data_IF_949504066107
#
_entry.id   IF_949504066107
#
_cell.length_a   1.000
_cell.length_b   1.000
_cell.length_c   1.000
_cell.angle_alpha   90.00
_cell.angle_beta   90.00
_cell.angle_gamma   90.00
#
_symmetry.space_group_name_H-M   'P 1'
#
loop_
_entity.id
_entity.type
_entity.pdbx_description
1 polymer ?
#
# COMPACT_ATOMS: atom_id res chain seq x y z
N UNK A 1 -11.51 -14.28 -15.63
CA UNK A 1 -10.83 -14.22 -16.35
C UNK A 1 -9.79 -13.96 -15.75
N UNK A 2 -8.19 -13.98 -16.19
CA UNK A 2 -7.04 -13.53 -15.77
C UNK A 2 -7.35 -12.08 -15.58
N UNK A 3 -6.51 -12.25 -13.87
CA UNK A 3 -6.35 -10.50 -13.83
C UNK A 3 -4.54 -10.06 -13.63
N UNK A 4 -4.33 -8.77 -13.61
CA UNK A 4 -3.37 -8.58 -13.65
C UNK A 4 -3.30 -7.62 -12.39
N UNK A 5 -2.58 -7.62 -11.70
CA UNK A 5 -2.08 -7.30 -10.12
C UNK A 5 -0.68 -6.37 -10.44
N UNK A 6 -0.77 -5.10 -10.11
CA UNK A 6 0.62 -4.12 -9.63
C UNK A 6 0.27 -4.37 -8.23
N UNK A 7 1.39 -4.67 -7.66
CA UNK A 7 1.68 -4.94 -6.31
C UNK A 7 2.48 -4.10 -5.50
N UNK A 8 1.71 -2.87 -4.90
CA UNK A 8 2.62 -1.28 -4.22
C UNK A 8 2.61 -1.27 -2.67
N UNK A 9 3.65 -1.62 -2.72
CA UNK A 9 4.05 -1.93 -0.80
C UNK A 9 3.94 -0.33 -0.03
N UNK A 10 3.83 -0.85 0.88
CA UNK A 10 3.89 0.54 2.48
C UNK A 10 4.92 0.66 2.64
N UNK A 11 5.66 1.87 3.56
CA UNK A 11 6.56 2.21 4.27
C UNK A 11 7.62 0.82 4.57
N UNK A 12 8.58 0.94 4.33
CA UNK A 12 9.88 0.21 5.30
C UNK A 12 10.02 -1.12 4.06
N UNK A 13 9.06 -0.99 3.33
CA UNK A 13 8.69 -2.79 2.27
C UNK A 13 9.02 -2.36 0.90
N UNK A 14 9.61 -3.26 0.36
CA UNK A 14 9.86 -3.51 -0.90
C UNK A 14 9.11 -4.78 -1.72
N UNK A 15 9.10 -4.80 -3.20
CA UNK A 15 8.39 -6.13 -3.89
C UNK A 15 8.83 -6.92 -2.99
N UNK A 16 9.97 -7.95 -1.97
CA UNK A 16 9.96 -8.82 -1.49
C UNK A 16 8.61 -9.02 -0.86
N UNK A 17 7.96 -8.31 0.00
CA UNK A 17 7.12 -8.49 0.85
C UNK A 17 5.89 -9.29 0.24
N UNK A 18 5.37 -9.25 -1.13
CA UNK A 18 4.29 -9.88 -1.60
C UNK A 18 4.58 -11.53 -2.17
N UNK A 19 6.35 -11.82 -1.55
CA UNK A 19 6.61 -13.11 -2.14
C UNK A 19 6.11 -14.28 -1.62
N UNK A 20 5.13 -14.32 -0.25
CA UNK A 20 4.19 -15.25 -0.37
C UNK A 20 2.73 -15.33 -0.88
N UNK A 21 2.45 -13.66 -1.24
CA UNK A 21 1.19 -13.74 -1.95
C UNK A 21 1.23 -14.29 -3.79
N UNK A 22 2.29 -13.86 -4.26
CA UNK A 22 2.83 -14.10 -5.69
C UNK A 22 2.47 -15.67 -6.22
N UNK A 23 2.83 -16.46 -5.57
CA UNK A 23 2.36 -17.86 -5.92
C UNK A 23 1.32 -17.86 -6.08
N UNK A 24 0.63 -17.37 -4.72
CA UNK A 24 -0.93 -18.19 -4.57
C UNK A 24 -1.92 -17.39 -5.93
N UNK A 25 -1.51 -16.13 -5.85
CA UNK A 25 -2.39 -15.76 -7.31
C UNK A 25 -1.75 -16.23 -8.62
N UNK A 26 -0.25 -16.17 -8.76
CA UNK A 26 -0.33 -17.36 -10.00
C UNK A 26 -0.87 -18.93 -10.36
N UNK A 27 -1.27 -19.40 -9.04
CA UNK A 27 -1.81 -20.71 -8.69
C UNK A 27 -3.38 -20.62 -9.34
N UNK A 28 -3.49 -19.39 -9.06
CA UNK A 28 -5.17 -18.90 -9.49
C UNK A 28 -5.10 -18.40 -11.03
N UNK A 29 -3.82 -18.77 -11.81
CA UNK A 29 -4.14 -18.12 -13.25
C UNK A 29 -3.80 -16.28 -13.50
N UNK A 30 -3.87 -15.82 -12.05
CA UNK A 30 -3.29 -14.32 -12.44
C UNK A 30 -2.16 -13.96 -12.06
N UNK A 31 -1.70 -12.78 -13.10
CA UNK A 31 -0.45 -12.50 -12.75
C UNK A 31 -0.29 -10.84 -11.84
N UNK A 32 1.33 -11.23 -11.14
CA UNK A 32 1.88 -10.09 -10.50
C UNK A 32 2.89 -8.90 -10.98
N UNK A 33 2.89 -7.92 -10.77
CA UNK A 33 4.18 -6.88 -10.98
C UNK A 33 4.30 -6.17 -9.86
N UNK A 34 4.93 -6.66 -8.59
CA UNK A 34 5.37 -6.53 -7.44
C UNK A 34 6.41 -4.98 -8.16
N UNK A 35 6.29 -4.01 -7.03
CA UNK A 35 7.28 -2.76 -7.00
C UNK A 35 7.70 -2.83 -6.02
N UNK A 36 9.07 -2.37 -5.99
CA UNK A 36 9.82 -1.60 -5.45
C UNK A 36 10.04 0.23 -5.20
N UNK A 37 9.38 0.76 -4.49
CA UNK A 37 10.15 2.15 -4.61
C UNK A 37 11.08 2.95 -4.48
N UNK A 38 11.52 3.75 -5.06
CA UNK A 38 12.68 4.20 -5.01
C UNK A 38 12.99 4.13 -3.38
N UNK A 39 14.00 4.50 -3.06
CA UNK A 39 14.79 4.53 -1.90
C UNK A 39 14.23 3.67 -0.77
N UNK A 40 14.01 2.52 -1.07
CA UNK A 40 13.29 1.15 -0.02
C UNK A 40 13.54 -0.38 -0.54
N UNK A 41 13.53 -0.98 0.46
CA UNK A 41 14.22 -2.59 -0.27
C UNK A 41 15.39 -2.38 -0.98
N UNK A 42 15.45 -3.08 -1.87
CA UNK A 42 16.67 -3.62 -2.72
C UNK A 42 16.59 -2.08 -3.67
N UNK A 43 16.55 -0.93 -3.40
CA UNK A 43 16.78 0.34 -4.06
C UNK A 43 17.01 1.33 -2.85
N UNK A 44 17.31 1.05 -1.64
CA UNK A 44 17.86 1.78 -0.35
C UNK A 44 18.62 2.60 -0.54
N UNK A 45 19.92 1.82 -1.97
CA UNK A 45 20.81 2.98 -1.79
C UNK A 45 20.45 4.20 -2.73
N UNK A 46 19.62 4.08 -3.42
CA UNK A 46 18.58 5.48 -4.59
C UNK A 46 18.12 6.75 -3.02
N UNK A 47 18.08 6.25 -1.91
CA UNK A 47 17.55 7.04 -0.82
C UNK A 47 18.21 8.15 -0.54
N UNK A 48 17.45 9.42 -0.50
CA UNK A 48 17.67 10.78 -0.39
C UNK A 48 16.76 11.29 -0.11
N UNK A 49 17.32 12.48 0.55
CA UNK A 49 16.16 13.71 1.23
C UNK A 49 15.80 14.81 -0.11
N UNK A 50 15.94 14.11 -1.34
CA UNK A 50 14.89 15.04 -2.23
C UNK A 50 14.18 14.47 -2.78
N UNK A 51 14.08 12.58 -2.76
CA UNK A 51 12.88 11.77 -2.88
C UNK A 51 11.54 12.28 -2.75
N UNK A 52 10.41 12.92 -3.83
CA UNK A 52 9.47 13.33 -3.73
C UNK A 52 8.40 12.09 -3.90
N UNK A 53 7.48 12.58 -3.89
CA UNK A 53 6.17 11.76 -4.50
C UNK A 53 5.67 11.27 -5.66
N UNK A 54 6.72 12.57 -6.75
CA UNK A 54 6.48 12.00 -8.04
C UNK A 54 7.26 10.90 -8.22
N UNK A 55 8.66 10.77 -7.49
CA UNK A 55 9.33 9.79 -7.99
C UNK A 55 8.59 8.40 -7.73
N UNK A 56 7.97 8.11 -6.36
CA UNK A 56 7.35 7.37 -6.40
C UNK A 56 6.36 6.58 -7.31
N UNK A 57 5.79 7.69 -7.59
CA UNK A 57 4.66 7.77 -9.01
C UNK A 57 5.47 6.96 -10.13
N UNK A 58 6.22 7.39 -10.27
CA UNK A 58 7.18 7.29 -12.01
C UNK A 58 7.40 6.02 -11.80
N UNK A 59 8.18 5.87 -10.56
CA UNK A 59 8.14 3.99 -10.44
C UNK A 59 7.12 2.96 -10.18
N UNK A 60 5.80 3.27 -10.20
CA UNK A 60 4.89 2.32 -10.61
C UNK A 60 4.69 2.80 -12.05
N UNK A 61 4.26 4.22 -12.74
CA UNK A 61 3.89 4.37 -14.09
C UNK A 61 5.26 3.44 -14.88
N UNK A 62 6.51 3.64 -14.38
CA UNK A 62 7.40 2.42 -15.25
C UNK A 62 7.18 0.75 -15.30
N UNK A 63 6.70 0.49 -14.29
CA UNK A 63 6.39 -0.87 -14.52
C UNK A 63 5.17 -0.99 -14.85
N UNK A 64 4.30 -0.56 -15.25
CA UNK A 64 2.88 -0.42 -16.20
C UNK A 64 3.26 0.16 -17.69
N UNK A 65 4.32 0.62 -17.51
CA UNK A 65 4.88 1.60 -19.00
C UNK A 65 5.47 0.25 -19.93
N UNK A 66 6.81 -0.23 -19.03
CA UNK A 66 7.58 -1.02 -20.12
C UNK A 66 7.25 -2.14 -19.69
N UNK A 67 5.86 -2.75 -18.85
CA UNK A 67 5.33 -4.42 -19.44
C UNK A 67 3.96 -4.13 -20.34
N UNK A 68 4.00 -3.22 -20.69
CA UNK A 68 2.82 -3.10 -22.00
C UNK A 68 1.10 -3.24 -20.82
N UNK A 69 1.17 -2.83 -19.52
CA UNK A 69 -0.09 -3.49 -18.95
C UNK A 69 -0.94 -2.75 -19.64
N UNK A 70 -2.68 -3.14 -19.44
CA UNK A 70 -3.70 -2.87 -19.60
C UNK A 70 -4.66 -3.55 -18.96
N UNK A 71 -6.18 -2.97 -18.33
CA UNK A 71 -6.58 -4.05 -17.72
C UNK A 71 -6.30 -4.31 -16.32
N UNK A 72 -5.32 -3.51 -15.96
CA UNK A 72 -4.65 -4.10 -14.60
C UNK A 72 -5.34 -3.61 -13.62
N UNK A 73 -5.22 -4.31 -12.16
CA UNK A 73 -5.82 -3.60 -10.66
C UNK A 73 -4.18 -3.30 -10.09
N UNK A 74 -4.54 -2.11 -9.38
CA UNK A 74 -3.28 -1.61 -8.53
C UNK A 74 -3.95 -1.69 -7.37
N UNK A 75 -2.98 -2.06 -6.45
CA UNK A 75 -3.13 -2.30 -5.17
C UNK A 75 -2.38 -1.52 -4.29
N UNK A 76 -2.58 -0.69 -3.79
CA UNK A 76 -1.58 0.47 -2.81
C UNK A 76 -2.15 -0.22 -1.30
N UNK A 77 -1.17 -0.48 -0.49
CA UNK A 77 -0.66 -0.70 0.26
C UNK A 77 -0.17 0.01 1.51
N UNK A 78 -1.24 0.77 2.42
CA UNK A 78 -0.79 1.74 3.61
C UNK A 78 -0.43 2.62 2.96
N UNK A 79 0.84 3.64 2.75
CA UNK A 79 1.12 4.98 2.37
C UNK A 79 0.88 4.91 0.97
N UNK A 80 1.73 3.47 0.32
CA UNK A 80 0.99 3.40 -1.43
C UNK A 80 -0.48 3.49 -1.87
N UNK A 81 -1.39 3.85 -0.81
CA UNK A 81 -2.61 4.40 -1.18
C UNK A 81 -2.76 5.86 -1.94
N UNK A 82 -1.40 6.76 -1.45
CA UNK A 82 -1.14 7.88 -1.78
C UNK A 82 -0.74 8.04 -3.12
N UNK A 83 -0.09 6.51 -3.32
CA UNK A 83 0.86 6.81 -4.70
C UNK A 83 0.08 6.27 -5.92
N UNK A 84 -0.90 4.91 -5.47
CA UNK A 84 -1.31 4.35 -6.84
C UNK A 84 -2.77 5.58 -6.79
N UNK A 85 -3.23 6.43 -6.05
CA UNK A 85 -4.28 7.30 -6.70
C UNK A 85 -3.51 8.21 -7.89
N UNK A 86 -2.59 8.65 -7.81
CA UNK A 86 -2.27 9.33 -9.05
C UNK A 86 -1.79 8.16 -9.93
N UNK A 87 -1.27 7.69 -9.75
CA UNK A 87 -1.25 6.67 -10.83
C UNK A 87 -2.36 6.38 -12.00
N UNK A 88 -3.29 5.78 -10.73
CA UNK A 88 -4.59 5.37 -11.27
C UNK A 88 -5.13 6.38 -12.22
N UNK A 89 -4.92 8.11 -11.82
CA UNK A 89 -5.81 8.42 -12.39
C UNK A 89 -5.03 9.58 -14.28
N UNK A 90 -3.56 9.50 -14.03
CA UNK A 90 -2.51 9.54 -15.39
C UNK A 90 -3.18 8.27 -16.59
N UNK A 91 -3.09 7.13 -15.73
CA UNK A 91 -3.80 6.07 -16.62
C UNK A 91 -4.65 5.57 -16.57
N UNK A 92 -5.74 6.38 -16.38
CA UNK A 92 -7.22 5.93 -16.30
C UNK A 92 -8.02 5.64 -17.21
N UNK A 93 -7.77 4.98 -18.59
CA UNK A 93 -8.30 4.69 -19.45
C UNK A 93 -7.50 3.32 -19.92
N UNK A 94 -6.50 3.01 -18.77
CA UNK A 94 -5.79 1.54 -18.39
C UNK A 94 -6.10 0.83 -17.54
N UNK A 95 -6.48 1.42 -16.49
CA UNK A 95 -6.86 0.72 -15.27
C UNK A 95 -8.00 0.10 -14.90
N UNK A 96 -8.00 -1.30 -14.65
CA UNK A 96 -9.35 -1.40 -13.96
C UNK A 96 -10.22 -1.05 -12.78
N UNK A 97 -9.51 -1.27 -12.15
CA UNK A 97 -9.83 -0.48 -10.47
C UNK A 97 -8.64 -0.06 -9.62
N UNK A 98 -8.48 0.08 -8.26
CA UNK A 98 -7.87 0.34 -7.04
C UNK A 98 -8.39 -0.33 -6.37
N UNK A 99 -7.33 -1.38 -5.57
CA UNK A 99 -7.74 -2.01 -3.95
C UNK A 99 -6.72 -1.38 -2.98
N UNK A 100 -7.61 -0.43 -2.17
CA UNK A 100 -6.69 0.00 -1.05
C UNK A 100 -6.42 -0.92 0.29
N UNK A 101 -5.34 -1.54 0.78
CA UNK A 101 -4.76 -2.66 1.27
C UNK A 101 -4.65 -1.69 2.78
N UNK A 102 -5.24 -1.84 3.86
CA UNK A 102 -4.98 -1.20 4.88
C UNK A 102 -4.85 0.13 4.61
N UNK A 103 -5.08 0.69 4.13
CA UNK A 103 -5.13 1.99 3.00
C UNK A 103 -6.20 3.22 2.73
N UNK A 104 -6.45 4.29 2.75
CA UNK A 104 -7.45 5.03 2.25
C UNK A 104 -7.38 5.81 1.20
N UNK A 105 -8.35 6.17 0.51
CA UNK A 105 -8.61 6.80 -0.51
C UNK A 105 -8.27 8.23 -0.43
N UNK A 106 -7.29 8.59 -1.01
CA UNK A 106 -6.22 10.24 -0.27
C UNK A 106 -7.42 11.57 -0.39
N UNK A 107 -8.41 11.72 -1.50
CA UNK A 107 -9.42 12.60 -1.63
C UNK A 107 -11.09 12.30 -0.95
N UNK A 108 -11.18 11.54 -0.41
CA UNK A 108 -12.88 11.32 -0.01
C UNK A 108 -12.53 10.59 1.81
N UNK A 109 -11.64 9.39 1.66
CA UNK A 109 -11.44 9.26 3.39
C UNK A 109 -10.42 9.52 4.43
N UNK A 110 -9.88 10.80 5.15
CA UNK A 110 -9.34 10.89 6.01
C UNK A 110 -9.21 9.69 6.68
N UNK A 111 -7.67 9.54 6.74
CA UNK A 111 -7.15 8.57 7.95
C UNK A 111 -7.66 9.17 8.99
N UNK A 112 -8.20 8.14 9.87
CA UNK A 112 -8.19 8.77 11.60
C UNK A 112 -6.97 9.54 12.23
N UNK A 113 -6.01 8.75 11.80
CA UNK A 113 -3.98 9.21 12.09
C UNK A 113 -3.50 10.59 11.66
N UNK A 114 -4.56 11.21 10.66
CA UNK A 114 -4.10 12.01 9.83
C UNK A 114 -3.51 11.67 8.58
N UNK A 115 -3.09 12.26 7.76
CA UNK A 115 -2.12 12.24 6.64
C UNK A 115 -0.50 11.69 7.40
N UNK A 116 -0.25 10.73 7.84
CA UNK A 116 1.04 10.14 8.36
C UNK A 116 1.35 10.77 9.85
N UNK A 117 0.80 10.40 10.47
CA UNK A 117 1.20 10.49 11.91
C UNK A 117 1.30 12.06 12.72
N UNK A 118 0.01 12.72 12.94
CA UNK A 118 -0.13 14.13 13.39
C UNK A 118 0.51 14.00 15.03
N UNK A 119 0.22 12.79 15.73
CA UNK A 119 0.52 12.29 16.90
C UNK A 119 1.48 12.41 17.28
N UNK A 120 2.93 12.67 16.38
CA UNK A 120 3.98 12.34 16.21
C UNK A 120 4.68 11.17 17.13
N UNK A 121 3.96 10.13 16.64
CA UNK A 121 4.03 8.81 17.14
C UNK A 121 5.23 8.39 16.93
N UNK A 122 5.04 8.33 15.35
CA UNK A 122 6.50 7.89 15.03
C UNK A 122 7.33 8.79 15.00
N UNK A 123 7.23 9.58 15.71
CA UNK A 123 8.22 10.59 15.37
C UNK A 123 8.76 11.33 14.37
N UNK A 124 9.50 12.54 14.31
CA UNK A 124 10.03 13.00 13.51
C UNK A 124 11.62 11.95 12.86
N UNK A 125 11.59 11.95 11.66
CA UNK A 125 13.11 11.17 11.67
C UNK A 125 14.22 11.64 12.51
N UNK A 126 15.22 10.82 13.20
CA UNK A 126 16.27 10.98 14.01
C UNK A 126 16.93 12.16 13.06
N UNK A 127 17.65 12.96 14.20
CA UNK A 127 18.24 14.27 13.64
C UNK A 127 19.43 13.85 12.64
N UNK A 128 19.80 15.03 11.35
CA UNK A 128 20.57 14.41 10.30
C UNK A 128 19.87 13.15 9.87
N UNK A 129 18.49 12.80 9.67
CA UNK A 129 18.04 11.91 8.78
C UNK A 129 17.61 12.69 7.92
N UNK A 130 16.21 12.04 7.13
CA UNK A 130 15.28 12.29 5.95
C UNK A 130 14.56 10.76 5.88
N UNK A 131 14.61 10.10 7.32
CA UNK A 131 13.87 8.27 6.81
C UNK A 131 13.25 8.26 7.83
N UNK A 132 12.73 7.62 8.51
CA UNK A 132 12.45 6.74 9.73
C UNK A 132 12.40 4.83 9.97
N UNK A 133 13.16 4.68 10.55
CA UNK A 133 13.24 3.62 10.80
C UNK A 133 12.08 2.64 10.95
N UNK A 134 11.87 1.35 10.45
CA UNK A 134 11.06 0.34 11.09
C UNK A 134 11.36 -0.16 12.42
N UNK A 135 10.86 0.25 13.84
CA UNK A 135 11.33 0.28 15.11
C UNK A 135 10.43 -1.39 15.73
N UNK A 136 10.62 -2.21 16.33
CA UNK A 136 9.48 -2.74 17.53
C UNK A 136 8.88 -2.12 17.87
N UNK A 137 8.47 -0.98 18.30
CA UNK A 137 7.58 -0.41 18.72
C UNK A 137 6.65 0.13 17.92
N UNK A 138 6.89 0.31 16.53
CA UNK A 138 5.65 0.43 15.49
C UNK A 138 5.39 -0.87 14.78
N UNK A 139 6.22 -2.07 15.16
CA UNK A 139 5.50 -3.15 14.63
C UNK A 139 4.75 -3.70 15.88
N UNK A 140 4.83 -3.55 17.03
CA UNK A 140 4.07 -4.30 18.40
C UNK A 140 2.87 -3.68 18.26
N UNK A 141 2.91 -2.23 17.65
CA UNK A 141 1.40 -1.60 17.70
C UNK A 141 0.71 -1.93 16.26
N UNK A 142 0.41 -1.52 15.64
CA UNK A 142 0.26 -1.78 13.96
C UNK A 142 0.34 -3.20 13.16
N UNK A 143 1.04 -4.26 13.85
CA UNK A 143 1.22 -5.46 13.32
C UNK A 143 1.86 -6.82 14.19
N UNK A 144 0.53 -6.98 15.49
CA UNK A 144 1.00 -7.60 16.52
C UNK A 144 0.81 -8.85 16.17
N UNK A 145 0.53 -9.35 15.32
CA UNK A 145 0.50 -10.64 14.67
C UNK A 145 2.13 -11.27 14.08
N UNK A 146 2.38 -10.00 13.48
CA UNK A 146 3.89 -10.08 13.02
C UNK A 146 4.81 -10.88 14.13
N UNK A 147 4.88 -11.94 14.34
CA UNK A 147 5.80 -12.55 15.87
C UNK A 147 7.16 -13.78 14.71
N UNK A 148 7.64 -13.98 15.75
CA UNK A 148 8.67 -15.15 15.92
C UNK A 148 9.77 -14.97 14.57
N UNK A 149 9.78 -15.94 13.01
CA UNK A 149 9.92 -15.98 12.07
C UNK A 149 9.83 -14.99 11.62
N UNK A 150 8.56 -14.47 11.04
CA UNK A 150 7.81 -13.63 10.20
C UNK A 150 8.83 -12.04 10.56
N UNK A 151 8.86 -12.01 11.97
CA UNK A 151 9.26 -10.46 12.32
C UNK A 151 10.06 -10.59 11.83
N UNK A 152 11.46 -11.46 12.39
CA UNK A 152 12.73 -11.58 12.01
C UNK A 152 13.05 -11.39 10.66
N UNK A 153 12.24 -12.10 9.71
CA UNK A 153 12.54 -11.73 8.77
C UNK A 153 12.03 -10.59 7.87
N UNK A 154 11.07 -10.28 8.42
CA UNK A 154 10.36 -8.74 7.93
C UNK A 154 11.51 -8.13 8.02
N UNK A 155 12.00 -7.55 9.50
CA UNK A 155 12.94 -6.88 10.04
C UNK A 155 14.06 -6.90 9.30
N UNK A 156 14.78 -8.45 9.18
CA UNK A 156 15.91 -8.48 8.30
C UNK A 156 16.07 -7.63 6.61
N UNK A 157 15.10 -7.26 6.04
CA UNK A 157 14.76 -7.03 5.41
C UNK A 157 13.89 -5.30 4.85
N UNK A 158 13.51 -5.05 6.09
CA UNK A 158 12.98 -3.78 5.78
C UNK A 158 13.75 -2.27 5.78
N UNK A 159 13.87 -1.35 5.64
CA UNK A 159 14.48 -0.43 5.37
C UNK A 159 14.10 1.02 5.35
N UNK A 160 15.08 2.06 6.43
CA UNK A 160 14.56 3.01 6.46
C UNK A 160 13.11 3.62 5.09
N UNK A 161 12.27 4.15 5.62
CA UNK A 161 11.08 5.01 4.90
C UNK A 161 11.78 6.70 4.80
N UNK A 162 12.23 6.85 3.65
CA UNK A 162 11.32 8.65 3.43
C UNK A 162 10.33 9.09 3.28
N UNK A 163 10.50 10.28 4.05
CA UNK A 163 9.15 10.66 4.69
C UNK A 163 8.86 11.54 3.73
N UNK A 164 9.22 12.41 3.58
CA UNK A 164 8.76 13.14 2.17
C UNK A 164 7.71 13.51 1.34
N UNK A 165 7.76 12.04 0.98
CA UNK A 165 6.74 11.61 -0.31
C UNK A 165 4.99 11.48 0.28
N UNK A 166 5.37 11.50 1.69
CA UNK A 166 3.98 11.05 2.32
C UNK A 166 3.65 12.70 2.80
N UNK A 167 4.43 13.52 2.69
CA UNK A 167 3.52 14.66 2.94
C UNK A 167 3.61 15.48 2.37
N UNK A 168 4.01 15.44 0.55
CA UNK A 168 3.55 16.47 -0.36
C UNK A 168 2.28 16.53 -0.61
N UNK A 169 1.56 16.83 -1.50
CA UNK A 169 0.56 17.57 -1.92
C UNK A 169 0.45 16.32 -2.81
N UNK A 170 -0.87 15.58 -3.44
CA UNK A 170 -1.50 14.73 -4.30
C UNK A 170 -1.94 15.98 -5.19
N UNK A 171 -2.54 16.24 -6.64
CA UNK A 171 -3.79 16.58 -7.26
C UNK A 171 -4.16 15.39 -8.16
N UNK A 172 -5.58 15.10 -8.16
CA UNK A 172 -6.30 14.38 -8.85
C UNK A 172 -7.34 14.78 -9.99
N UNK A 173 -7.35 14.47 -10.81
CA UNK A 173 -8.53 15.44 -11.67
C UNK A 173 -9.33 14.87 -11.68
N UNK A 174 -10.76 14.95 -12.31
CA UNK A 174 -12.42 14.48 -12.32
C UNK A 174 -12.50 12.95 -12.90
N UNK A 175 -11.02 12.77 -13.69
CA UNK A 175 -11.57 11.48 -14.15
C UNK A 175 -11.40 10.04 -13.16
N UNK A 176 -10.31 10.29 -11.92
CA UNK A 176 -10.42 10.12 -10.97
C UNK A 176 -11.14 9.27 -10.56
N UNK A 177 -12.43 10.13 -10.54
CA UNK A 177 -13.88 9.84 -10.15
C UNK A 177 -14.69 8.60 -10.86
N UNK A 178 -14.34 8.42 -12.09
CA UNK A 178 -15.02 7.06 -12.55
C UNK A 178 -14.12 5.66 -12.39
N UNK A 179 -12.82 5.75 -11.22
CA UNK A 179 -12.04 4.46 -10.98
C UNK A 179 -12.81 4.02 -10.39
N UNK A 180 -13.10 2.62 -10.23
CA UNK A 180 -13.43 1.78 -9.52
C UNK A 180 -12.46 1.57 -8.39
N UNK A 181 -12.98 1.59 -6.71
CA UNK A 181 -12.45 1.57 -5.99
C UNK A 181 -12.79 0.46 -4.96
N UNK A 182 -11.81 -0.21 -4.28
CA UNK A 182 -12.32 -1.54 -3.71
C UNK A 182 -11.53 -1.29 -1.80
N UNK A 183 -11.75 -1.77 -1.00
CA UNK A 183 -10.92 -1.38 0.55
C UNK A 183 -10.44 -3.32 0.81
N UNK A 184 -9.32 -3.52 1.47
CA UNK A 184 -9.61 -4.25 2.22
C UNK A 184 -8.98 -3.55 3.89
N UNK A 185 -9.14 -3.61 5.21
CA UNK A 185 -9.32 -3.45 6.06
C UNK A 185 -8.63 -4.44 6.84
N UNK A 186 -7.45 -3.87 7.89
CA UNK A 186 -6.90 -5.00 8.96
C UNK A 186 -7.23 -5.12 10.52
N UNK A 187 -8.26 -5.81 11.12
CA UNK A 187 -8.49 -5.28 11.95
C UNK A 187 -7.92 -4.70 13.35
N UNK A 188 -6.55 -5.28 13.28
CA UNK A 188 -6.14 -4.98 13.96
C UNK A 188 -4.58 -4.25 13.80
N UNK A 189 -4.71 -3.82 12.37
CA UNK A 189 -4.20 -2.43 12.42
C UNK A 189 -3.54 -1.71 13.47
N UNK A 190 -4.64 -0.99 13.95
CA UNK A 190 -4.80 -0.34 15.22
C UNK A 190 -5.80 1.06 14.50
N UNK A 191 -6.32 0.84 13.41
CA UNK A 191 -7.59 1.66 12.63
C UNK A 191 -8.93 1.41 13.66
N UNK A 192 -9.90 2.23 13.56
CA UNK A 192 -10.99 2.04 13.94
C UNK A 192 -12.11 1.27 12.98
N UNK A 193 -11.69 0.08 12.35
CA UNK A 193 -12.03 -0.06 11.53
C UNK A 193 -13.73 -0.41 11.25
N UNK A 194 -14.51 -0.86 12.11
CA UNK A 194 -15.82 -0.28 12.28
C UNK A 194 -16.27 0.49 12.16
N UNK A 195 -15.92 2.15 12.78
CA UNK A 195 -15.99 3.46 12.55
C UNK A 195 -15.90 3.71 11.18
N UNK A 196 -14.88 3.12 10.39
CA UNK A 196 -14.24 3.64 9.25
C UNK A 196 -15.68 3.17 8.67
N UNK A 197 -16.08 1.72 8.17
CA UNK A 197 -16.90 1.24 7.83
C UNK A 197 -18.14 1.45 8.03
N UNK A 198 -18.56 2.43 9.50
CA UNK A 198 -19.88 3.31 9.72
C UNK A 198 -19.74 4.46 9.14
N UNK A 199 -18.71 4.77 8.13
CA UNK A 199 -18.91 5.95 7.67
C UNK A 199 -18.11 7.49 8.34
N UNK A 200 -17.89 7.15 9.88
CA UNK A 200 -17.47 8.42 10.83
C UNK A 200 -16.44 9.19 10.09
N UNK A 201 -15.64 8.50 9.44
CA UNK A 201 -14.20 9.23 8.87
C UNK A 201 -14.56 9.21 7.06
N UNK A 202 -15.49 9.35 6.88
CA UNK A 202 -16.26 9.97 5.07
C UNK A 202 -16.60 8.30 4.39
N UNK A 203 -17.14 8.75 3.69
CA UNK A 203 -18.21 7.23 2.99
C UNK A 203 -17.08 6.89 2.01
N UNK A 204 -17.13 5.70 2.09
CA UNK A 204 -16.82 4.54 1.09
C UNK A 204 -17.44 4.57 0.24
N UNK A 205 -16.92 4.98 -1.35
CA UNK A 205 -17.13 4.48 -2.69
C UNK A 205 -16.54 3.17 -3.24
N UNK A 206 -16.96 2.02 -2.58
CA UNK A 206 -16.88 1.01 -3.15
C UNK A 206 -16.78 -0.18 -2.07
N UNK A 207 -16.57 -1.62 -2.86
CA UNK A 207 -16.60 -2.75 -1.84
C UNK A 207 -15.41 -2.97 -1.15
N UNK A 208 -15.56 -3.52 -0.06
CA UNK A 208 -14.36 -3.90 0.96
C UNK A 208 -14.82 -5.57 1.83
N UNK A 209 -13.46 -5.80 2.30
CA UNK A 209 -13.01 -7.00 2.90
C UNK A 209 -12.87 -6.51 4.12
N UNK A 210 -12.32 -7.34 5.50
CA UNK A 210 -12.17 -7.33 6.82
C UNK A 210 -11.34 -8.60 6.90
N UNK A 211 -10.11 -8.36 7.20
CA UNK A 211 -9.21 -9.63 7.74
C UNK A 211 -8.76 -9.30 9.50
N UNK A 212 -8.69 -10.39 9.75
CA UNK A 212 -8.33 -10.44 10.88
C UNK A 212 -6.71 -10.83 11.03
N UNK A 213 -6.04 -9.72 10.68
CA UNK A 213 -4.45 -9.37 10.75
C UNK A 213 -4.57 -7.77 11.27
N UNK A 214 -2.69 -8.11 11.57
CA UNK A 214 -2.19 -6.25 11.47
C UNK A 214 -2.04 -5.72 10.49
N UNK A 215 -0.98 -4.71 10.31
CA UNK A 215 -0.84 -3.78 9.43
C UNK A 215 -0.41 -4.87 7.80
N UNK A 216 0.04 -5.73 7.72
CA UNK A 216 1.15 -6.79 7.39
C UNK A 216 0.35 -8.25 6.44
N UNK A 217 -0.67 -8.06 6.09
CA UNK A 217 -1.87 -9.15 5.99
C UNK A 217 -0.68 -10.08 4.79
N UNK A 218 -0.16 -9.58 3.77
CA UNK A 218 0.76 -10.18 2.90
C UNK A 218 1.96 -11.15 3.41
N UNK A 219 2.02 -10.83 4.99
CA UNK A 219 2.84 -11.94 5.33
C UNK A 219 2.78 -12.75 6.26
N UNK A 220 1.12 -12.36 6.91
CA UNK A 220 0.54 -13.11 8.59
C UNK A 220 -0.69 -13.49 7.89
N UNK A 221 -1.36 -13.66 6.67
CA UNK A 221 -2.28 -13.98 6.13
C UNK A 221 -2.49 -14.06 4.45
N UNK A 222 -1.58 -14.31 3.87
CA UNK A 222 -1.25 -14.11 2.69
C UNK A 222 -2.48 -15.14 1.53
N UNK A 223 -2.86 -15.93 2.05
CA UNK A 223 -3.94 -16.92 1.63
C UNK A 223 -5.30 -15.95 1.11
N UNK A 224 -6.38 -15.72 2.52
CA UNK A 224 -7.04 -14.86 2.75
C UNK A 224 -6.76 -13.26 1.85
N UNK A 225 -5.85 -12.86 1.83
CA UNK A 225 -5.05 -11.88 1.27
C UNK A 225 -5.48 -12.22 -0.41
N UNK A 226 -5.17 -12.96 -0.80
CA UNK A 226 -4.83 -13.75 -2.27
C UNK A 226 -6.62 -13.94 -2.50
N UNK A 227 -7.18 -14.53 -1.87
CA UNK A 227 -8.79 -14.59 -2.08
C UNK A 227 -8.84 -13.57 -2.38
N UNK A 228 -9.55 -12.17 -0.67
CA UNK A 228 -9.90 -11.20 -1.35
C UNK A 228 -9.50 -10.24 -2.55
N UNK A 229 -8.31 -10.25 -2.75
CA UNK A 229 -7.74 -9.46 -3.58
C UNK A 229 -8.50 -10.05 -4.99
N UNK A 230 -8.38 -11.48 -5.32
CA UNK A 230 -9.21 -12.02 -6.62
C UNK A 230 -10.84 -11.34 -6.70
N UNK A 231 -11.14 -11.38 -5.23
CA UNK A 231 -13.01 -11.07 -5.34
C UNK A 231 -12.91 -10.06 -5.90
N UNK A 232 -12.18 -9.55 -4.85
CA UNK A 232 -12.12 -7.79 -5.02
C UNK A 232 -11.94 -6.96 -6.65
N UNK A 233 -10.99 -7.64 -7.37
CA UNK A 233 -10.87 -7.61 -8.36
C UNK A 233 -11.75 -8.37 -9.55
N UNK A 234 -12.87 -9.02 -9.56
CA UNK A 234 -13.59 -9.76 -10.42
C UNK A 234 -15.20 -9.00 -10.29
N UNK A 235 -15.33 -8.40 -9.38
CA UNK A 235 -16.44 -7.44 -9.01
C UNK A 235 -16.78 -6.25 -9.89
#
# INVERSE_FOLDING_TARGET
MPVKFVLVPGAWLGAWAWKKVIPLLTEKGHESYPVTLTGMGERVHLASKELGIETAIQDVVNIIEFNDLREFVLVGHSFAGKVVAPVADRLHDRVSGIIYLDAFRPDKVRSPQGAFDPSGEYGPPPQGTFAIPLTDKIIDRIGPDVQGEERSWMTSKATPWPVKPANEPITLSSKFDSIKNSFIFCSRSGDPVDDIIAGKWGKLDGPYRVIDSGHWPMITRPEELAEDLIALAGG
#
